data_IF_174509020265
#
_entry.id   IF_174509020265
#
_cell.length_a   1.000
_cell.length_b   1.000
_cell.length_c   1.000
_cell.angle_alpha   90.00
_cell.angle_beta   90.00
_cell.angle_gamma   90.00
#
_symmetry.space_group_name_H-M   'P 1'
#
loop_
_entity.id
_entity.type
_entity.pdbx_description
1 polymer ?
#
# COMPACT_ATOMS: atom_id res chain seq x y z
N UNK A 1 12.37 -14.36 -4.79
CA UNK A 1 11.53 -13.98 -4.49
C UNK A 1 12.50 -13.64 -2.35
N UNK A 2 12.42 -12.15 -1.90
CA UNK A 2 12.95 -11.83 -0.91
C UNK A 2 13.06 -12.91 0.22
N UNK A 3 14.03 -13.19 0.61
CA UNK A 3 14.12 -13.66 2.12
C UNK A 3 13.42 -13.54 3.24
N UNK A 4 13.22 -14.36 3.83
CA UNK A 4 12.42 -13.78 5.25
C UNK A 4 13.08 -13.06 6.05
N UNK A 5 12.33 -11.87 6.57
CA UNK A 5 13.02 -10.93 7.76
C UNK A 5 13.25 -12.13 9.07
N UNK A 6 14.12 -12.07 9.74
CA UNK A 6 14.42 -12.21 10.92
C UNK A 6 13.65 -11.51 12.15
N UNK A 7 13.15 -12.05 12.81
CA UNK A 7 12.23 -11.34 13.93
C UNK A 7 13.30 -10.60 14.79
N UNK A 8 14.71 -11.28 15.13
CA UNK A 8 15.51 -9.32 15.31
C UNK A 8 15.66 -8.49 14.85
N UNK A 9 15.74 -8.73 13.54
CA UNK A 9 15.89 -7.57 12.60
C UNK A 9 14.59 -6.53 12.36
N UNK A 10 13.68 -7.10 12.58
CA UNK A 10 11.83 -6.47 12.99
C UNK A 10 12.23 -5.59 14.71
N UNK A 11 12.15 -6.46 15.50
CA UNK A 11 12.38 -6.09 17.09
C UNK A 11 13.59 -4.60 16.87
N UNK A 12 14.18 -4.42 16.18
CA UNK A 12 15.41 -3.75 16.20
C UNK A 12 14.45 -2.65 15.15
N UNK A 13 13.83 -2.80 14.26
CA UNK A 13 13.08 -1.85 13.22
C UNK A 13 11.95 -1.27 14.14
N UNK A 14 11.53 -1.99 14.43
CA UNK A 14 10.07 -1.51 15.32
C UNK A 14 10.87 -0.14 16.45
N UNK A 15 11.90 -0.96 16.83
CA UNK A 15 11.91 -0.15 18.22
C UNK A 15 13.14 1.17 17.99
N UNK A 16 13.35 1.53 16.59
CA UNK A 16 14.27 2.49 15.99
C UNK A 16 12.62 3.45 15.54
N UNK A 17 11.92 2.97 14.56
CA UNK A 17 10.91 3.95 14.33
C UNK A 17 10.27 4.14 15.35
N UNK A 18 9.66 3.78 16.19
CA UNK A 18 8.76 4.64 17.81
C UNK A 18 9.89 5.58 17.71
N UNK A 19 11.57 5.43 18.71
CA UNK A 19 12.18 6.43 18.68
C UNK A 19 11.96 7.69 17.60
N UNK A 20 12.13 7.76 16.55
CA UNK A 20 12.40 8.46 15.36
C UNK A 20 10.71 8.80 15.23
N UNK A 21 9.71 8.36 15.31
CA UNK A 21 8.00 8.79 15.10
C UNK A 21 8.11 9.47 16.45
N UNK A 22 8.43 9.05 17.37
CA UNK A 22 7.89 10.25 18.40
C UNK A 22 8.43 11.25 18.53
N UNK A 23 10.12 11.40 18.27
CA UNK A 23 10.81 12.77 18.42
C UNK A 23 10.13 13.42 17.01
N UNK A 24 9.79 13.01 15.98
CA UNK A 24 9.54 13.87 15.23
C UNK A 24 8.30 13.85 14.56
N UNK A 25 7.18 13.73 15.53
CA UNK A 25 5.81 13.50 15.45
C UNK A 25 5.23 12.92 13.83
N UNK A 26 5.94 12.04 13.64
CA UNK A 26 5.53 11.55 12.13
C UNK A 26 4.18 10.73 12.54
N UNK A 27 3.35 11.04 12.10
CA UNK A 27 2.02 10.71 11.27
C UNK A 27 2.10 9.24 11.34
N UNK A 28 1.45 8.31 11.60
CA UNK A 28 1.24 6.71 11.02
C UNK A 28 1.01 6.30 9.52
N UNK A 29 0.31 7.31 8.87
CA UNK A 29 0.62 7.05 7.19
C UNK A 29 1.48 7.42 6.38
N UNK A 30 2.69 8.23 7.02
CA UNK A 30 3.92 8.76 6.49
C UNK A 30 5.18 7.85 7.18
N UNK A 31 4.91 6.46 7.53
CA UNK A 31 5.68 5.16 7.38
C UNK A 31 5.28 4.56 6.38
N UNK A 32 6.10 4.84 5.34
CA UNK A 32 5.56 4.55 4.31
C UNK A 32 6.85 2.97 3.41
N UNK A 33 6.80 2.05 2.86
CA UNK A 33 7.69 1.81 1.62
C UNK A 33 8.37 2.76 1.00
N UNK A 34 9.61 2.35 0.60
CA UNK A 34 10.81 2.78 -0.51
C UNK A 34 9.44 2.84 -1.94
N UNK A 35 9.13 1.44 -1.99
CA UNK A 35 7.98 1.21 -3.22
C UNK A 35 6.59 2.01 -2.99
N UNK A 36 5.85 2.94 -1.96
CA UNK A 36 5.10 3.63 -1.64
C UNK A 36 5.17 5.10 -2.49
N UNK A 37 6.84 5.35 -2.22
CA UNK A 37 7.06 7.06 -2.56
C UNK A 37 7.48 6.67 -4.10
N UNK A 38 8.11 5.61 -4.51
CA UNK A 38 8.62 5.29 -6.01
C UNK A 38 7.92 3.93 -6.67
N UNK A 39 6.89 4.27 -6.90
CA UNK A 39 6.03 3.20 -7.49
C UNK A 39 6.93 2.77 -8.59
N UNK A 40 6.99 1.51 -9.74
CA UNK A 40 7.78 1.34 -10.52
C UNK A 40 9.09 1.49 -10.62
N UNK A 41 9.62 1.97 -9.57
CA UNK A 41 10.79 2.25 -9.92
C UNK A 41 11.84 1.33 -8.77
N UNK A 42 11.01 1.23 -7.15
CA UNK A 42 11.20 0.69 -6.34
C UNK A 42 10.42 -0.62 -5.65
N UNK A 43 10.61 -1.44 -5.41
CA UNK A 43 9.89 -3.03 -5.14
C UNK A 43 10.16 -3.16 -3.39
N UNK A 44 11.48 -2.76 -2.87
CA UNK A 44 11.65 -2.83 -1.26
C UNK A 44 10.63 -1.94 -0.99
N UNK A 45 10.37 -2.67 0.82
CA UNK A 45 10.82 -3.65 1.62
C UNK A 45 10.46 -5.08 0.95
N UNK A 46 9.89 -4.87 0.20
CA UNK A 46 8.72 -6.40 -0.69
C UNK A 46 7.85 -6.93 -0.04
N UNK A 47 7.31 -7.62 -0.24
CA UNK A 47 5.98 -7.94 0.44
C UNK A 47 5.88 -9.21 1.34
N UNK A 48 7.32 -9.77 1.72
CA UNK A 48 7.73 -10.08 2.93
C UNK A 48 7.90 -9.16 4.09
N UNK A 49 7.82 -8.50 3.97
CA UNK A 49 8.15 -7.24 4.92
C UNK A 49 7.07 -7.51 5.75
N UNK A 50 6.71 -7.30 7.00
CA UNK A 50 5.77 -7.62 8.49
C UNK A 50 5.38 -6.52 8.71
N UNK A 51 4.42 -5.87 7.49
CA UNK A 51 3.74 -4.48 8.13
C UNK A 51 3.19 -4.62 9.21
N UNK A 52 2.29 -5.49 9.29
CA UNK A 52 1.66 -6.11 10.51
C UNK A 52 2.05 -5.95 12.19
N UNK A 53 3.63 -6.49 11.66
CA UNK A 53 3.88 -6.39 13.16
C UNK A 53 4.19 -5.08 13.46
N UNK A 54 4.87 -4.45 12.88
CA UNK A 54 4.92 -3.03 13.10
C UNK A 54 3.72 -2.42 13.49
N UNK A 55 2.56 -2.40 12.29
CA UNK A 55 1.30 -1.63 13.05
C UNK A 55 0.34 -2.31 13.93
N UNK A 56 0.40 -3.60 14.92
CA UNK A 56 0.26 -4.15 16.38
C UNK A 56 1.44 -3.32 16.93
N UNK A 57 2.48 -2.87 16.87
CA UNK A 57 3.73 -2.45 17.23
C UNK A 57 3.50 -0.62 17.71
N UNK A 58 2.36 -0.15 16.75
CA UNK A 58 2.22 1.37 17.12
C UNK A 58 3.27 1.82 16.37
N UNK A 59 3.69 1.07 15.58
CA UNK A 59 4.76 2.14 14.13
C UNK A 59 3.38 2.10 12.74
N UNK A 60 3.26 3.04 11.89
CA UNK A 60 2.63 3.07 10.56
C UNK A 60 1.24 2.76 10.51
N UNK A 61 0.66 2.90 9.50
CA UNK A 61 -0.42 3.00 9.85
C UNK A 61 -1.26 1.48 8.53
N UNK A 62 -2.21 1.05 9.34
CA UNK A 62 -2.42 -0.55 8.10
C UNK A 62 -4.31 -1.13 8.92
N UNK A 63 -4.72 -1.84 7.65
CA UNK A 63 -6.10 -1.71 8.13
C UNK A 63 -6.25 -3.00 7.83
N UNK A 64 -6.95 -4.40 7.84
CA UNK A 64 -7.21 -5.57 7.60
C UNK A 64 -7.55 -5.58 6.09
N UNK A 65 -6.80 -6.47 5.48
CA UNK A 65 -6.84 -6.50 4.00
C UNK A 65 -8.20 -7.00 3.48
N UNK A 66 -8.78 -6.83 2.97
CA UNK A 66 -10.06 -7.05 2.63
C UNK A 66 -10.00 -9.21 1.94
N UNK A 67 -10.88 -9.84 1.92
CA UNK A 67 -10.54 -11.39 0.89
C UNK A 67 -10.49 -10.93 -0.37
N UNK A 68 -9.15 -11.77 -0.64
CA UNK A 68 -9.26 -12.07 -2.15
C UNK A 68 -10.80 -12.97 -2.90
N UNK A 69 -11.58 -12.49 -3.65
CA UNK A 69 -12.76 -13.26 -4.14
C UNK A 69 -12.50 -12.89 -5.68
N UNK A 70 -13.20 -13.76 -6.39
CA UNK A 70 -13.25 -13.70 -7.87
C UNK A 70 -14.55 -13.09 -8.23
N UNK A 71 -14.38 -11.81 -9.29
CA UNK A 71 -15.71 -11.02 -9.70
C UNK A 71 -14.77 -9.76 -10.36
N UNK A 72 -15.41 -8.81 -10.85
CA UNK A 72 -14.61 -7.61 -11.36
C UNK A 72 -13.33 -7.17 -11.15
N UNK A 73 -12.58 -6.73 -12.32
CA UNK A 73 -11.23 -6.16 -11.70
C UNK A 73 -11.01 -5.12 -13.09
N UNK A 74 -10.24 -4.31 -12.33
CA UNK A 74 -9.28 -2.97 -13.36
C UNK A 74 -7.75 -3.46 -13.92
N UNK A 75 -7.91 -3.54 -14.91
CA UNK A 75 -6.12 -3.69 -15.50
C UNK A 75 -5.61 -3.06 -16.21
N UNK A 76 -4.55 -3.13 -17.02
CA UNK A 76 -3.94 -2.30 -18.10
C UNK A 76 -5.10 -2.23 -19.07
N UNK A 77 -5.19 -1.26 -19.90
CA UNK A 77 -6.20 -0.89 -20.88
C UNK A 77 -7.23 -0.85 -20.86
N UNK A 78 -7.98 -1.00 -19.51
CA UNK A 78 -9.05 -0.58 -19.06
C UNK A 78 -9.40 1.31 -18.98
N UNK A 79 -10.34 1.28 -19.60
CA UNK A 79 -10.59 3.14 -19.25
C UNK A 79 -11.82 3.74 -18.82
N UNK A 80 -12.06 4.37 -17.82
CA UNK A 80 -13.54 5.06 -17.73
C UNK A 80 -14.10 5.35 -16.44
N UNK A 81 -14.74 5.50 -15.98
CA UNK A 81 -14.98 6.41 -14.56
C UNK A 81 -14.43 6.01 -13.38
N UNK A 82 -14.84 4.12 -13.22
CA UNK A 82 -14.11 3.75 -12.67
C UNK A 82 -12.60 3.52 -12.43
N UNK A 83 -12.14 3.75 -13.31
CA UNK A 83 -10.35 4.09 -12.95
C UNK A 83 -10.23 5.31 -12.74
N UNK A 84 -11.08 6.33 -13.19
CA UNK A 84 -10.88 7.75 -12.45
C UNK A 84 -10.94 7.40 -11.24
N UNK A 85 -12.24 6.91 -10.31
CA UNK A 85 -12.10 6.70 -8.91
C UNK A 85 -11.24 6.40 -8.63
N UNK A 86 -10.81 5.11 -9.03
CA UNK A 86 -9.24 4.46 -8.20
C UNK A 86 -8.69 5.03 -8.38
N UNK A 87 -7.85 5.74 -9.21
CA UNK A 87 -6.83 6.64 -9.62
C UNK A 87 -6.68 8.04 -8.74
N UNK A 88 -8.35 8.38 -8.28
CA UNK A 88 -8.59 9.48 -7.19
C UNK A 88 -8.07 9.20 -5.79
N UNK A 89 -8.64 7.73 -5.37
CA UNK A 89 -8.70 7.41 -4.12
C UNK A 89 -7.30 6.82 -3.74
N UNK A 90 -6.13 6.22 -4.48
CA UNK A 90 -4.77 6.07 -4.47
C UNK A 90 -3.86 7.83 -4.25
N UNK A 91 -4.84 8.88 -4.82
CA UNK A 91 -3.93 10.04 -4.94
C UNK A 91 -4.43 10.50 -3.67
N UNK A 92 -5.55 10.06 -3.33
CA UNK A 92 -5.98 11.13 -1.74
C UNK A 92 -5.49 10.34 -0.84
N UNK A 93 -5.06 8.73 -0.93
CA UNK A 93 -4.24 7.79 -0.18
C UNK A 93 -2.88 8.87 -0.05
N UNK A 94 -2.67 9.23 -1.18
CA UNK A 94 -0.34 10.05 -0.50
C UNK A 94 0.29 9.15 -2.07
N UNK A 95 -0.40 8.32 -2.62
CA UNK A 95 0.44 7.80 -4.15
C UNK A 95 0.39 8.60 -5.28
N UNK A 96 1.74 8.94 -6.14
CA UNK A 96 2.20 9.69 -7.25
C UNK A 96 1.31 9.26 -8.64
N UNK A 97 -0.04 9.06 -8.84
CA UNK A 97 -1.03 8.64 -9.88
C UNK A 97 -1.99 10.11 -10.16
N UNK A 98 -1.34 10.33 -11.58
CA UNK A 98 -2.51 10.67 -12.68
C UNK A 98 -3.90 10.35 -12.91
N UNK A 99 -4.79 10.96 -12.69
CA UNK A 99 -6.21 10.77 -12.86
C UNK A 99 -6.34 10.73 -14.47
N UNK A 100 -6.07 9.94 -15.14
CA UNK A 100 -6.56 10.06 -16.42
C UNK A 100 -7.24 9.39 -17.07
N UNK A 101 -7.88 8.61 -16.24
CA UNK A 101 -9.59 7.53 -16.56
C UNK A 101 -8.79 6.20 -17.38
N UNK A 102 -7.11 6.31 -17.35
CA UNK A 102 -7.06 5.56 -18.22
C UNK A 102 -5.84 4.40 -17.48
N UNK A 103 -5.93 3.12 -17.16
CA UNK A 103 -5.08 2.31 -16.34
C UNK A 103 -4.82 1.75 -17.30
N UNK A 104 -3.11 2.73 -16.82
CA UNK A 104 -1.73 2.83 -18.10
C UNK A 104 -0.76 1.93 -16.97
N UNK A 105 0.49 1.89 -17.45
CA UNK A 105 1.39 1.22 -16.32
C UNK A 105 1.71 2.10 -15.24
N UNK A 106 1.59 3.08 -14.66
CA UNK A 106 1.85 3.83 -13.72
C UNK A 106 1.02 3.46 -13.12
N UNK A 107 -0.62 3.50 -13.00
CA UNK A 107 -1.43 2.85 -13.03
C UNK A 107 -1.54 1.66 -11.89
N UNK A 108 -1.11 0.85 -13.05
CA UNK A 108 -0.58 -0.75 -12.62
C UNK A 108 0.49 -0.67 -11.15
N UNK A 109 1.89 0.31 -11.93
CA UNK A 109 2.60 -0.09 -10.88
C UNK A 109 2.45 0.48 -9.22
N UNK A 110 1.57 1.41 -9.38
CA UNK A 110 0.85 2.00 -8.08
C UNK A 110 -0.04 1.31 -7.60
N UNK A 111 -0.63 0.52 -8.26
CA UNK A 111 -1.49 -0.66 -7.48
C UNK A 111 0.04 -1.69 -7.00
N UNK A 112 0.03 -1.96 -7.83
CA UNK A 112 2.00 -2.96 -7.37
C UNK A 112 2.02 -2.52 -5.98
N UNK A 113 2.36 -1.42 -5.62
CA UNK A 113 3.25 -0.59 -4.86
C UNK A 113 1.87 -0.63 -3.19
N UNK A 114 1.01 -0.72 -3.61
CA UNK A 114 -0.10 -0.44 -2.70
C UNK A 114 -0.13 -1.94 -2.50
N UNK A 115 -0.85 -3.03 -3.22
CA UNK A 115 -0.89 -4.28 -2.94
C UNK A 115 0.21 -5.05 -2.24
N UNK A 116 1.71 -4.78 -2.54
CA UNK A 116 2.58 -5.28 -1.29
C UNK A 116 2.70 -4.42 -0.06
N UNK A 117 2.45 -3.44 0.33
CA UNK A 117 2.21 -2.68 1.30
C UNK A 117 1.15 -3.33 1.91
N UNK A 118 0.09 -3.18 1.33
CA UNK A 118 -1.41 -3.48 2.73
C UNK A 118 -2.05 -4.37 2.09
N UNK A 119 -1.98 -5.51 1.20
CA UNK A 119 -2.77 -6.85 0.59
C UNK A 119 -1.64 -7.86 -0.33
N UNK A 120 -0.52 -8.03 0.82
CA UNK A 120 0.60 -8.91 0.42
C UNK A 120 0.07 -10.65 -0.51
N UNK A 121 -0.78 -10.73 -0.18
CA UNK A 121 -1.20 -12.02 -0.66
C UNK A 121 -1.20 -12.46 -2.03
N UNK A 122 -1.45 -11.50 -2.96
CA UNK A 122 -2.01 -11.45 -4.18
C UNK A 122 -1.26 -10.17 -4.58
N UNK A 123 -0.01 -9.86 -5.66
CA UNK A 123 1.07 -8.63 -5.69
C UNK A 123 0.70 -8.56 -7.55
N UNK A 124 0.16 -7.96 -8.53
CA UNK A 124 -0.14 -8.31 -9.37
C UNK A 124 -0.68 -7.93 -10.58
N UNK A 125 -0.64 -5.92 -9.55
CA UNK A 125 -1.19 -5.14 -10.39
C UNK A 125 -2.53 -4.76 -10.68
N UNK A 126 -3.35 -5.58 -10.87
CA UNK A 126 -5.03 -6.04 -11.34
C UNK A 126 -5.46 -5.26 -9.94
N UNK A 127 -6.45 -4.45 -10.06
CA UNK A 127 -7.27 -3.27 -9.12
C UNK A 127 -8.27 -4.56 -9.15
N UNK A 128 -8.39 -5.55 -7.90
CA UNK A 128 -9.95 -6.45 -8.02
C UNK A 128 -10.64 -5.93 -6.64
N UNK A 129 -12.05 -6.09 -6.45
CA UNK A 129 -12.51 -5.79 -5.03
C UNK A 129 -11.84 -6.00 -4.01
N UNK A 130 -11.24 -7.02 -3.93
CA UNK A 130 -9.96 -6.78 -2.41
C UNK A 130 -9.33 -5.30 -2.16
N UNK A 131 -8.16 -5.23 -3.30
CA UNK A 131 -7.81 -4.03 -3.76
C UNK A 131 -8.50 -2.76 -3.39
N UNK A 132 -9.93 -2.63 -4.28
CA UNK A 132 -10.29 -1.45 -3.47
C UNK A 132 -11.11 -1.12 -2.46
N UNK A 133 -11.35 -2.60 -1.69
CA UNK A 133 -12.07 -2.55 -0.29
C UNK A 133 -11.24 -1.83 0.28
N UNK A 134 -10.19 -2.32 -0.01
CA UNK A 134 -8.32 -2.06 1.28
C UNK A 134 -8.56 -0.70 0.88
N UNK A 135 -8.50 -0.04 0.11
CA UNK A 135 -7.86 1.16 0.00
C UNK A 135 -9.16 2.37 0.54
N UNK A 136 -10.34 1.30 0.27
CA UNK A 136 -11.67 2.24 0.74
C UNK A 136 -11.54 2.49 2.49
N UNK A 137 -11.03 1.49 3.25
CA UNK A 137 -10.90 1.43 4.53
C UNK A 137 -9.73 2.10 4.95
N UNK A 138 -8.32 2.01 4.65
CA UNK A 138 -7.66 2.97 4.62
C UNK A 138 -8.39 4.39 4.47
N UNK A 139 -8.59 4.91 3.35
CA UNK A 139 -9.21 6.32 3.70
C UNK A 139 -10.18 6.94 4.89
N UNK A 140 -11.18 5.84 4.85
CA UNK A 140 -11.75 5.90 6.40
C UNK A 140 -11.16 5.73 7.66
N UNK A 141 -9.87 5.69 7.34
CA UNK A 141 -9.21 4.96 8.78
C UNK A 141 -7.96 6.59 8.79
N UNK A 142 -7.73 6.98 8.14
CA UNK A 142 -7.19 8.76 8.02
C UNK A 142 -7.77 9.65 8.59
N UNK A 143 -7.39 9.52 10.23
CA UNK A 143 -8.21 10.62 10.98
C UNK A 143 -7.96 12.27 10.38
N UNK A 144 -8.51 12.99 9.45
CA UNK A 144 -8.41 14.27 8.98
C UNK A 144 -8.06 15.10 10.95
#
# INVERSE_FOLDING_TARGET
>A
GYPGFPRRQIDAVIGLCRGIAGRHSIAAERVLAHSDVAPGRKIDPGEKFPWRALFEAGVGHLVTAAPVRRGATLTTGDTGGDIEALQSMLALYGYGVEISGVFDRQTEAVVEAFQRHFRPRKVDGVADGSTLRTLQRLLASVKR
#
